data_IF_906352205591
#
_entry.id   IF_906352205591
#
_cell.length_a   1.000
_cell.length_b   1.000
_cell.length_c   1.000
_cell.angle_alpha   90.00
_cell.angle_beta   90.00
_cell.angle_gamma   90.00
#
_symmetry.space_group_name_H-M   'P 1'
#
loop_
_entity.id
_entity.type
_entity.pdbx_description
1 polymer ?
#
# COMPACT_ATOMS: atom_id res chain seq x y z
N UNK A 1 26.98 -10.08 3.22
CA UNK A 1 25.58 -8.87 3.94
C UNK A 1 25.04 -9.83 4.54
N UNK A 2 25.06 -9.47 6.28
CA UNK A 2 23.34 -9.96 6.72
C UNK A 2 22.42 -8.94 5.93
N UNK A 3 21.24 -10.26 5.34
CA UNK A 3 19.83 -8.94 4.47
C UNK A 3 19.22 -8.24 5.84
N UNK A 4 19.49 -7.25 5.75
CA UNK A 4 18.43 -6.37 6.90
C UNK A 4 16.57 -6.56 6.01
N UNK A 5 16.03 -6.78 6.90
CA UNK A 5 14.31 -6.13 6.76
C UNK A 5 13.90 -5.57 7.73
N UNK A 6 13.35 -4.79 6.93
CA UNK A 6 11.63 -4.06 7.50
C UNK A 6 10.49 -4.30 7.77
N UNK A 7 9.91 -4.68 8.32
CA UNK A 7 8.17 -4.99 8.57
C UNK A 7 7.87 -3.45 8.88
N UNK A 8 6.86 -3.28 8.08
CA UNK A 8 5.67 -2.32 7.76
C UNK A 8 4.55 -2.58 8.12
N UNK A 9 4.10 -1.95 9.42
CA UNK A 9 2.43 -3.08 10.64
C UNK A 9 1.65 -1.97 10.13
N UNK A 10 0.34 -2.36 9.96
CA UNK A 10 -0.95 -1.08 10.73
C UNK A 10 -1.08 -2.18 11.72
N UNK A 11 -1.49 -1.14 13.04
CA UNK A 11 -1.27 -1.45 14.15
C UNK A 11 -2.55 -0.88 14.92
N UNK A 12 -3.18 -1.33 15.62
CA UNK A 12 -4.27 -1.34 16.53
C UNK A 12 -4.07 -1.86 17.82
N UNK A 13 -4.03 -3.26 17.92
CA UNK A 13 -3.09 -4.12 19.06
C UNK A 13 -1.50 -4.74 18.80
N UNK A 14 -0.81 -4.42 19.84
CA UNK A 14 0.60 -5.07 20.28
C UNK A 14 0.72 -6.62 19.45
N UNK A 15 -0.29 -7.39 19.51
CA UNK A 15 0.21 -8.73 19.22
C UNK A 15 0.46 -8.91 17.90
N UNK A 16 -0.18 -9.18 16.69
CA UNK A 16 0.23 -9.53 15.93
C UNK A 16 1.80 -8.89 14.88
N UNK A 17 1.93 -7.54 16.07
CA UNK A 17 3.24 -7.10 15.51
C UNK A 17 4.14 -8.03 16.03
N UNK A 18 4.35 -8.52 17.46
CA UNK A 18 5.01 -9.04 18.25
C UNK A 18 5.26 -10.71 17.71
N UNK A 19 4.06 -11.00 16.83
CA UNK A 19 4.43 -12.39 16.03
C UNK A 19 5.05 -12.09 15.07
N UNK A 20 4.52 -11.14 14.56
CA UNK A 20 5.58 -10.52 12.80
C UNK A 20 6.90 -10.64 13.67
N UNK A 21 7.29 -9.86 14.39
CA UNK A 21 8.70 -9.32 14.96
C UNK A 21 9.82 -10.67 15.55
N UNK A 22 8.60 -11.39 16.06
CA UNK A 22 9.58 -12.95 16.53
C UNK A 22 9.51 -14.07 14.99
N UNK A 23 8.70 -13.83 14.03
CA UNK A 23 9.19 -14.91 13.68
C UNK A 23 10.18 -14.54 12.15
N UNK A 24 10.53 -13.04 11.67
CA UNK A 24 10.55 -12.49 10.83
C UNK A 24 12.09 -11.50 11.22
N UNK A 25 11.86 -11.71 12.38
CA UNK A 25 13.23 -10.97 13.19
C UNK A 25 13.96 -9.44 12.03
N UNK A 26 13.11 -8.44 12.32
CA UNK A 26 12.96 -7.03 11.53
C UNK A 26 14.30 -6.79 12.11
N UNK A 27 15.38 -5.94 11.73
CA UNK A 27 16.30 -4.89 12.24
C UNK A 27 15.59 -3.63 12.58
N UNK A 28 14.22 -3.55 11.57
CA UNK A 28 13.01 -2.48 11.85
C UNK A 28 11.70 -2.61 11.47
N UNK A 29 10.94 -2.06 12.45
CA UNK A 29 9.52 -1.69 12.65
C UNK A 29 9.40 -0.22 12.15
N UNK A 30 8.19 -0.05 11.24
CA UNK A 30 7.61 1.12 10.94
C UNK A 30 6.20 0.74 11.26
N UNK A 31 5.39 1.56 12.04
CA UNK A 31 3.91 1.10 12.53
C UNK A 31 3.40 2.21 11.85
N UNK A 32 2.36 1.73 11.53
CA UNK A 32 1.48 2.89 10.35
C UNK A 32 0.08 2.96 10.99
N UNK A 33 -0.15 4.37 11.54
CA UNK A 33 -1.77 4.67 12.49
C UNK A 33 -1.84 5.96 11.98
N UNK A 34 -3.37 6.22 12.67
CA UNK A 34 -4.00 7.41 12.34
C UNK A 34 -3.26 8.64 13.42
N UNK A 35 -3.46 9.77 12.81
CA UNK A 35 -3.21 11.32 13.73
C UNK A 35 -4.13 11.03 14.24
N UNK A 36 -5.59 10.61 15.07
CA UNK A 36 -6.59 10.54 15.69
C UNK A 36 -6.38 9.03 16.73
N UNK A 37 -5.32 8.66 16.87
CA UNK A 37 -5.16 7.52 17.39
C UNK A 37 -6.16 7.05 18.76
N UNK A 38 -6.89 5.97 18.75
CA UNK A 38 -7.44 6.13 19.94
C UNK A 38 -6.23 5.49 21.09
N UNK A 39 -6.46 6.03 22.45
CA UNK A 39 -5.62 5.81 23.47
C UNK A 39 -5.21 4.36 23.76
N UNK A 40 -6.13 3.21 23.54
CA UNK A 40 -5.53 2.14 23.34
C UNK A 40 -4.18 1.46 22.21
N UNK A 41 -4.48 2.58 21.25
CA UNK A 41 -3.72 2.01 19.85
C UNK A 41 -2.17 2.84 20.58
N UNK A 42 -2.62 4.21 21.12
CA UNK A 42 -1.21 4.88 22.04
C UNK A 42 -0.52 3.90 22.67
N UNK A 43 -1.20 2.96 23.56
CA UNK A 43 -0.59 2.83 24.39
C UNK A 43 0.19 1.08 23.62
N UNK A 44 -0.73 0.95 23.11
CA UNK A 44 0.03 -0.79 22.24
C UNK A 44 1.85 0.00 21.71
N UNK A 45 1.45 0.83 21.37
CA UNK A 45 2.75 1.47 20.68
C UNK A 45 3.64 2.25 21.74
N UNK A 46 3.46 2.90 22.76
CA UNK A 46 4.62 2.64 23.54
C UNK A 46 5.10 0.92 24.44
N UNK A 47 3.52 0.40 24.22
CA UNK A 47 4.08 -0.67 24.78
C UNK A 47 5.68 -1.92 24.04
N UNK A 48 4.88 -1.76 22.99
CA UNK A 48 6.42 -1.96 21.53
C UNK A 48 7.52 -1.45 21.60
N UNK A 49 7.65 0.06 21.89
CA UNK A 49 8.96 0.27 22.09
C UNK A 49 9.59 0.20 23.29
N UNK A 50 8.94 0.14 24.36
CA UNK A 50 9.63 -0.13 25.71
C UNK A 50 9.91 -1.13 25.56
N UNK A 51 9.30 -2.66 25.38
CA UNK A 51 9.61 -4.21 25.26
C UNK A 51 10.71 -4.48 24.18
N UNK A 52 10.68 -3.76 23.11
CA UNK A 52 12.01 -3.83 22.07
C UNK A 52 12.44 -2.96 21.24
N UNK A 53 12.47 -1.96 21.62
CA UNK A 53 13.29 -0.81 21.28
C UNK A 53 14.87 -0.93 21.64
N UNK A 54 15.14 -1.36 22.71
CA UNK A 54 16.34 -1.57 22.92
C UNK A 54 16.93 -2.32 21.88
N UNK A 55 16.66 -2.93 20.98
CA UNK A 55 17.08 -4.50 19.94
C UNK A 55 16.48 -4.07 18.67
N UNK A 56 15.78 -3.27 18.36
CA UNK A 56 14.75 -3.00 17.28
C UNK A 56 14.58 -1.45 17.12
N UNK A 57 14.89 -0.99 15.63
CA UNK A 57 14.51 0.38 15.55
C UNK A 57 12.80 0.36 14.95
N UNK A 58 12.28 1.62 15.86
CA UNK A 58 10.80 1.58 16.62
C UNK A 58 10.56 2.97 15.09
N UNK A 59 9.72 3.03 14.24
CA UNK A 59 9.43 4.25 13.83
C UNK A 59 7.77 4.19 13.45
N UNK A 60 7.24 5.54 13.46
CA UNK A 60 5.63 5.77 13.41
C UNK A 60 5.44 6.37 12.46
N UNK A 61 4.29 6.11 11.57
CA UNK A 61 4.18 6.71 10.00
C UNK A 61 2.51 7.15 10.40
N UNK A 62 2.49 8.38 9.85
CA UNK A 62 0.78 8.87 10.10
C UNK A 62 0.06 8.99 8.56
N UNK A 63 -0.81 8.06 8.82
CA UNK A 63 -1.72 8.36 7.58
C UNK A 63 -3.07 8.44 7.97
N UNK A 64 -4.12 8.29 6.67
CA UNK A 64 -5.30 8.48 7.08
C UNK A 64 -6.20 7.17 7.80
N UNK A 65 -6.79 7.84 7.74
CA UNK A 65 -7.97 6.15 8.71
C UNK A 65 -9.26 5.76 7.62
N UNK A 66 -9.62 6.46 6.42
CA UNK A 66 -10.52 6.32 5.71
C UNK A 66 -9.99 6.75 4.65
N UNK A 67 -9.01 7.21 4.05
CA UNK A 67 -8.64 7.77 2.45
C UNK A 67 -7.47 6.53 2.05
N UNK A 68 -8.40 5.88 1.76
CA UNK A 68 -7.51 4.16 1.29
C UNK A 68 -6.70 4.73 -0.11
N UNK A 69 -6.70 5.55 -0.94
CA UNK A 69 -6.09 6.04 -1.78
C UNK A 69 -4.59 6.30 -1.31
N UNK A 70 -4.77 7.67 -0.22
CA UNK A 70 -3.77 8.15 0.74
C UNK A 70 -2.73 7.27 1.33
N UNK A 71 -3.37 5.90 2.27
CA UNK A 71 -3.04 5.01 2.74
C UNK A 71 -2.01 4.36 1.73
N UNK A 72 -2.34 4.05 0.54
CA UNK A 72 -1.70 3.21 -0.29
C UNK A 72 -0.41 4.09 -0.59
N UNK A 73 -0.44 5.21 -0.87
CA UNK A 73 0.89 6.30 -1.64
C UNK A 73 1.38 6.48 -0.58
N UNK A 74 1.17 6.60 1.10
CA UNK A 74 1.87 6.49 1.73
C UNK A 74 2.59 4.82 2.05
N UNK A 75 2.10 4.13 2.01
CA UNK A 75 2.33 2.89 2.21
C UNK A 75 3.43 2.57 0.79
N UNK A 76 3.64 3.08 -0.25
CA UNK A 76 3.73 2.27 -1.57
C UNK A 76 5.37 3.51 -0.98
N UNK A 77 4.98 4.64 -0.65
CA UNK A 77 6.47 5.94 -0.36
C UNK A 77 7.48 4.99 0.64
N UNK A 78 7.31 4.20 1.35
CA UNK A 78 7.76 3.99 2.74
C UNK A 78 8.39 2.27 1.89
N UNK A 79 7.75 1.64 0.97
CA UNK A 79 8.46 0.88 0.74
C UNK A 79 9.78 1.03 0.06
N UNK A 80 8.81 2.31 -1.22
CA UNK A 80 10.65 2.53 -1.82
C UNK A 80 11.43 2.86 -1.20
N UNK A 81 11.42 3.77 -0.42
CA UNK A 81 12.36 4.70 0.69
C UNK A 81 13.36 3.49 1.54
N UNK A 82 12.33 2.07 2.05
CA UNK A 82 13.26 1.00 2.61
C UNK A 82 14.03 0.34 1.64
N UNK A 83 13.63 0.22 0.80
CA UNK A 83 13.91 -0.42 -0.43
C UNK A 83 15.97 0.06 -0.98
N UNK A 84 15.46 1.59 -0.98
CA UNK A 84 16.42 2.73 -1.50
C UNK A 84 17.84 2.84 -0.33
N UNK A 85 17.56 2.07 0.69
CA UNK A 85 18.21 1.44 2.05
C UNK A 85 18.71 0.81 1.98
N UNK A 86 18.47 -0.63 0.87
CA UNK A 86 18.95 -1.73 0.93
C UNK A 86 18.37 -2.71 1.69
N UNK A 87 16.64 -2.55 2.09
CA UNK A 87 16.33 -3.32 3.56
C UNK A 87 15.62 -4.28 2.24
N UNK A 88 14.96 -5.47 2.81
CA UNK A 88 13.55 -6.26 2.82
C UNK A 88 12.73 -5.76 3.21
N UNK A 89 11.70 -5.80 2.55
CA UNK A 89 10.56 -5.27 2.74
C UNK A 89 9.22 -6.39 3.67
N UNK A 90 8.74 -6.39 4.46
CA UNK A 90 7.72 -7.52 4.87
C UNK A 90 6.25 -6.48 5.28
N UNK A 91 5.20 -6.67 4.89
CA UNK A 91 4.06 -6.11 5.06
C UNK A 91 3.23 -6.81 5.98
N UNK A 92 2.26 -6.26 7.05
CA UNK A 92 1.95 -7.04 7.89
C UNK A 92 0.49 -5.99 8.44
N UNK A 93 -0.85 -6.47 7.68
CA UNK A 93 -1.98 -5.94 7.98
C UNK A 93 -2.91 -6.04 8.65
N UNK A 94 -2.37 -6.63 10.24
CA UNK A 94 -3.25 -7.58 10.78
C UNK A 94 -3.46 -6.31 11.71
N UNK A 95 -2.85 -5.46 12.18
CA UNK A 95 -3.37 -4.58 13.12
C UNK A 95 -3.59 -3.18 12.43
N UNK A 96 -4.75 -2.77 12.82
CA UNK A 96 -5.82 -1.63 12.69
C UNK A 96 -6.68 -1.84 12.14
N UNK A 97 -7.50 -0.63 11.44
CA UNK A 97 -8.80 -0.97 10.78
C UNK A 97 -8.84 -1.45 9.67
N UNK A 98 -9.77 -1.52 9.38
CA UNK A 98 -10.10 -2.32 8.30
C UNK A 98 -9.52 -1.42 6.68
N UNK A 99 -10.08 -0.33 7.15
CA UNK A 99 -9.36 0.63 5.58
C UNK A 99 -8.03 0.57 5.43
N UNK A 100 -7.29 0.89 6.25
CA UNK A 100 -5.72 1.00 6.59
C UNK A 100 -5.28 -0.18 6.38
N UNK A 101 -5.54 -1.58 6.47
CA UNK A 101 -5.45 -2.70 6.54
C UNK A 101 -5.65 -2.85 4.91
N UNK A 102 -6.73 -2.03 4.39
CA UNK A 102 -6.91 -2.66 3.11
C UNK A 102 -5.99 -1.47 2.16
N UNK A 103 -5.70 -0.46 2.58
CA UNK A 103 -4.42 0.65 2.17
C UNK A 103 -3.72 0.25 2.03
N UNK A 104 -2.78 -0.40 2.90
CA UNK A 104 -1.15 -0.83 3.29
C UNK A 104 -1.89 -2.10 2.35
N UNK A 105 -2.67 -3.18 1.95
CA UNK A 105 -2.78 -4.09 0.69
C UNK A 105 -2.47 -3.36 -0.33
N UNK A 106 -3.21 -1.88 -0.80
CA UNK A 106 -3.22 -2.06 -2.18
C UNK A 106 -1.77 -0.72 -2.59
N UNK A 107 -1.36 -0.36 -1.21
CA UNK A 107 -0.29 0.67 -1.49
C UNK A 107 0.89 -0.80 -1.65
N UNK A 108 0.65 -2.09 -1.12
CA UNK A 108 2.20 -3.35 -1.23
C UNK A 108 1.60 -3.99 -3.04
N UNK A 109 0.77 -3.96 -3.37
CA UNK A 109 0.35 -4.46 -4.74
C UNK A 109 0.76 -3.28 -5.74
N UNK A 110 0.86 -2.21 -5.26
CA UNK A 110 1.51 -0.93 -6.33
C UNK A 110 3.36 -0.73 -6.43
N UNK A 111 3.71 -1.55 -5.38
CA UNK A 111 4.74 -2.45 -5.19
C UNK A 111 5.33 -3.43 -4.68
N UNK A 112 4.48 -4.16 -5.77
CA UNK A 112 4.58 -5.54 -5.58
C UNK A 112 6.09 -6.36 -5.62
N UNK A 113 6.74 -5.87 -6.21
CA UNK A 113 8.35 -6.11 -6.95
C UNK A 113 9.02 -6.44 -5.78
N UNK A 114 8.98 -5.01 -5.03
CA UNK A 114 9.89 -4.68 -4.14
C UNK A 114 9.10 -5.81 -2.61
N UNK A 115 8.46 -5.83 -2.45
CA UNK A 115 7.97 -6.38 -1.15
C UNK A 115 8.44 -8.02 -0.79
N UNK A 116 8.77 -8.46 -0.30
CA UNK A 116 8.99 -9.99 -0.25
C UNK A 116 7.93 -10.71 0.49
N UNK A 117 7.48 -10.24 1.23
CA UNK A 117 5.70 -10.92 1.98
C UNK A 117 4.52 -9.83 2.16
N UNK A 118 3.24 -10.22 2.45
CA UNK A 118 2.40 -9.68 2.63
C UNK A 118 1.64 -10.59 3.54
N UNK A 119 1.41 -10.63 5.18
CA UNK A 119 0.79 -11.14 5.89
C UNK A 119 -0.24 -10.41 6.63
N UNK A 120 -1.24 -11.37 7.11
CA UNK A 120 -2.25 -11.65 7.83
C UNK A 120 -1.95 -12.75 9.07
N UNK A 121 -2.08 -12.30 10.76
CA UNK A 121 -2.31 -12.90 11.92
C UNK A 121 -3.69 -12.93 12.34
N UNK A 122 -3.93 -14.37 12.42
CA UNK A 122 -5.39 -14.90 12.85
C UNK A 122 -5.27 -14.10 14.00
N UNK A 123 -6.47 -13.95 14.81
CA UNK A 123 -6.76 -13.90 16.00
C UNK A 123 -7.09 -14.66 16.99
N UNK A 124 -7.55 -15.53 16.60
CA UNK A 124 -7.79 -17.09 17.14
C UNK A 124 -6.78 -17.60 17.64
N UNK A 125 -5.79 -18.04 16.88
CA UNK A 125 -4.61 -18.67 17.34
C UNK A 125 -3.12 -18.12 16.72
N UNK A 126 -3.28 -16.88 16.54
CA UNK A 126 -1.82 -16.10 16.25
C UNK A 126 -1.04 -16.84 14.52
N UNK A 127 -1.86 -17.53 14.21
CA UNK A 127 -1.10 -17.85 13.02
C UNK A 127 -1.06 -16.99 11.68
N UNK A 128 -0.04 -17.17 11.05
CA UNK A 128 0.81 -16.82 9.90
C UNK A 128 0.11 -16.77 8.76
N UNK A 129 -0.67 -16.31 8.33
CA UNK A 129 -1.33 -16.01 6.81
C UNK A 129 -0.83 -15.93 5.56
N UNK A 130 -0.23 -15.90 4.38
CA UNK A 130 0.77 -15.36 3.62
C UNK A 130 -0.59 -14.79 2.65
N UNK A 131 -0.63 -13.98 2.25
CA UNK A 131 -1.38 -13.10 1.53
C UNK A 131 -0.95 -12.78 0.22
N UNK A 132 -1.31 -12.96 -1.29
CA UNK A 132 -0.83 -12.74 -2.69
C UNK A 132 -0.56 -11.61 -3.27
N UNK A 133 0.31 -11.80 -3.41
CA UNK A 133 1.03 -10.29 -4.06
C UNK A 133 0.45 -10.13 -5.20
N UNK A 134 -0.42 -8.91 -5.44
CA UNK A 134 -1.15 -9.26 -6.96
C UNK A 134 -0.59 -7.99 -8.04
N UNK A 135 -1.16 -7.97 -9.04
CA UNK A 135 -1.06 -6.56 -9.72
C UNK A 135 -2.55 -6.78 -9.81
N UNK A 136 -2.75 -5.07 -10.46
CA UNK A 136 -3.73 -4.46 -11.06
C UNK A 136 -3.78 -4.38 -12.62
N UNK A 137 -2.47 -5.50 -13.25
CA UNK A 137 -3.35 -5.73 -14.68
C UNK A 137 -3.12 -4.72 -15.81
N UNK A 138 -2.77 -3.81 -15.19
CA UNK A 138 -2.76 -2.44 -16.25
C UNK A 138 -1.11 -2.23 -17.46
N UNK A 139 -0.84 -1.96 -18.45
CA UNK A 139 0.05 -1.49 -19.39
C UNK A 139 0.52 -0.42 -19.20
N UNK A 140 2.02 -0.18 -19.68
CA UNK A 140 2.33 1.56 -19.65
C UNK A 140 1.36 2.12 -20.40
N UNK A 141 0.64 1.97 -21.48
CA UNK A 141 -0.52 2.56 -22.07
C UNK A 141 -1.13 3.01 -21.75
N UNK A 142 -1.63 1.90 -21.04
CA UNK A 142 -3.39 2.47 -19.86
C UNK A 142 -2.63 3.32 -18.81
N UNK A 143 -2.13 2.88 -17.86
CA UNK A 143 -1.24 3.66 -17.15
C UNK A 143 -1.22 5.28 -17.38
N UNK A 144 -0.22 5.34 -18.38
CA UNK A 144 -0.18 6.79 -18.97
C UNK A 144 -1.69 7.51 -19.24
N UNK A 145 -3.00 6.78 -19.91
CA UNK A 145 -4.19 7.49 -20.11
C UNK A 145 -4.73 7.20 -18.61
N UNK A 146 -4.80 6.64 -17.66
CA UNK A 146 -5.17 6.81 -16.33
C UNK A 146 -4.71 8.56 -15.75
N UNK A 147 -3.28 8.51 -15.69
CA UNK A 147 -3.05 9.86 -15.79
C UNK A 147 -2.84 11.12 -16.32
N UNK A 148 -3.17 10.81 -17.18
CA UNK A 148 -4.10 11.99 -17.87
C UNK A 148 -5.50 12.26 -17.32
N UNK A 149 -6.71 11.05 -17.41
CA UNK A 149 -7.33 11.40 -16.49
C UNK A 149 -7.44 12.15 -15.15
N UNK A 150 -6.71 11.29 -14.70
CA UNK A 150 -6.73 12.29 -13.64
C UNK A 150 -6.28 13.57 -13.29
N UNK A 151 -4.98 14.04 -13.80
CA UNK A 151 -4.94 15.38 -14.21
C UNK A 151 -5.98 16.15 -15.13
N UNK A 152 -7.27 15.24 -15.13
CA UNK A 152 -8.18 15.95 -15.51
C UNK A 152 -8.49 16.17 -17.10
N UNK A 153 -7.55 15.36 -17.80
CA UNK A 153 -8.16 15.81 -19.31
C UNK A 153 -9.18 14.49 -19.43
N UNK A 154 -10.66 15.36 -20.18
CA UNK A 154 -11.69 14.70 -20.05
C UNK A 154 -12.02 14.14 -22.02
N UNK A 155 -11.18 14.11 -22.86
CA UNK A 155 -11.65 14.01 -24.19
C UNK A 155 -10.87 13.11 -24.37
N UNK A 156 -11.24 12.11 -25.49
CA UNK A 156 -10.13 11.03 -26.12
C UNK A 156 -9.61 11.65 -26.93
N UNK A 157 -9.80 12.69 -27.78
CA UNK A 157 -8.78 12.94 -29.03
C UNK A 157 -7.73 13.76 -28.27
N UNK A 158 -7.74 14.38 -26.83
CA UNK A 158 -7.05 15.02 -25.81
C UNK A 158 -6.03 14.22 -25.57
N UNK A 159 -6.48 13.65 -25.06
CA UNK A 159 -6.04 12.13 -24.57
C UNK A 159 -5.09 11.46 -25.31
N UNK A 160 -5.13 10.71 -26.64
CA UNK A 160 -4.90 10.60 -27.35
C UNK A 160 -3.34 11.17 -27.84
N UNK A 161 -3.67 12.66 -28.34
CA UNK A 161 -2.66 13.71 -28.85
C UNK A 161 -1.71 13.89 -27.80
N UNK A 162 -1.97 13.55 -26.43
CA UNK A 162 -0.70 13.90 -24.89
C UNK A 162 0.21 12.60 -24.82
N UNK A 163 -0.51 11.56 -25.45
CA UNK A 163 0.19 9.94 -24.80
C UNK A 163 0.95 9.63 -26.37
N UNK A 164 0.82 10.36 -27.59
CA UNK A 164 1.26 10.19 -28.63
C UNK A 164 0.71 8.98 -29.26
N UNK A 165 -0.49 8.22 -29.20
CA UNK A 165 -1.38 7.45 -29.69
C UNK A 165 -2.50 7.41 -30.70
N UNK A 166 -3.30 6.40 -31.59
CA UNK A 166 -4.33 7.12 -32.38
C UNK A 166 -5.59 6.66 -31.51
N UNK A 167 -6.51 7.73 -31.96
CA UNK A 167 -7.52 7.80 -31.44
C UNK A 167 -8.37 6.52 -30.96
N UNK A 168 -8.41 5.68 -32.07
CA UNK A 168 -8.79 4.20 -32.21
C UNK A 168 -8.39 3.18 -31.43
N UNK A 169 -6.94 3.72 -30.46
CA UNK A 169 -6.39 2.39 -29.57
C UNK A 169 -6.75 3.49 -28.47
N UNK A 170 -7.33 4.78 -28.53
CA UNK A 170 -7.62 5.56 -27.32
C UNK A 170 -8.91 4.92 -26.54
N UNK A 171 -9.95 5.29 -27.59
CA UNK A 171 -11.20 4.60 -27.21
C UNK A 171 -10.87 2.78 -26.44
N UNK A 172 -9.99 2.12 -27.36
CA UNK A 172 -10.31 0.98 -27.28
C UNK A 172 -9.80 0.70 -25.65
N UNK A 173 -8.86 1.37 -25.47
CA UNK A 173 -8.13 1.24 -24.01
C UNK A 173 -9.13 2.38 -23.30
N UNK A 174 -9.45 2.91 -23.37
CA UNK A 174 -10.82 3.83 -21.96
C UNK A 174 -11.74 2.87 -22.15
N UNK A 175 -12.81 2.14 -23.36
CA UNK A 175 -13.46 1.33 -22.70
C UNK A 175 -12.78 0.18 -22.15
N UNK A 176 -11.88 -0.06 -21.68
CA UNK A 176 -11.24 -1.51 -21.39
C UNK A 176 -11.44 -1.11 -20.00
N UNK A 177 -10.64 0.30 -19.75
CA UNK A 177 -10.30 0.61 -17.88
C UNK A 177 -11.15 1.09 -17.31
N UNK A 178 -12.95 1.66 -18.35
CA UNK A 178 -14.09 1.31 -18.10
C UNK A 178 -14.61 -0.02 -17.68
N UNK A 179 -13.93 -1.33 -18.29
CA UNK A 179 -14.70 -2.10 -17.76
C UNK A 179 -13.97 -2.59 -16.46
N UNK A 180 -13.25 -2.39 -16.54
CA UNK A 180 -12.09 -2.89 -15.19
C UNK A 180 -12.46 -1.78 -14.03
N UNK A 181 -13.29 -0.66 -14.12
CA UNK A 181 -13.63 -0.35 -12.90
C UNK A 181 -12.72 1.14 -12.54
N UNK A 182 -11.95 1.48 -13.28
CA UNK A 182 -10.75 2.60 -13.14
C UNK A 182 -10.89 3.79 -13.59
N UNK A 183 -11.89 3.79 -14.93
CA UNK A 183 -12.59 5.19 -15.39
C UNK A 183 -14.26 5.03 -15.44
N UNK A 184 -14.51 6.14 -14.72
CA UNK A 184 -16.22 5.85 -14.78
C UNK A 184 -16.80 6.26 -16.49
N UNK A 185 -17.91 6.41 -16.46
CA UNK A 185 -18.05 6.49 -17.91
C UNK A 185 -18.24 8.17 -18.06
N UNK A 186 -18.06 8.97 -17.71
CA UNK A 186 -17.58 10.31 -17.76
C UNK A 186 -16.52 10.23 -17.07
N UNK A 187 -15.76 9.59 -18.16
CA UNK A 187 -14.29 9.63 -18.04
C UNK A 187 -13.49 10.38 -16.72
N UNK A 188 -14.13 10.05 -15.52
CA UNK A 188 -13.25 10.22 -14.67
C UNK A 188 -12.39 9.34 -13.92
N UNK A 189 -11.35 9.47 -13.50
CA UNK A 189 -10.78 8.58 -12.80
C UNK A 189 -11.07 7.78 -11.17
N UNK A 190 -11.01 6.73 -11.32
CA UNK A 190 -11.79 5.81 -9.61
C UNK A 190 -10.83 6.24 -8.86
N UNK A 191 -11.05 6.06 -7.80
CA UNK A 191 -10.21 5.19 -6.24
C UNK A 191 -9.29 4.12 -6.93
N UNK A 192 -9.53 3.48 -7.07
CA UNK A 192 -9.09 1.89 -7.92
C UNK A 192 -8.35 2.50 -9.27
N UNK A 193 -8.56 3.52 -10.00
CA UNK A 193 -7.81 4.15 -11.22
C UNK A 193 -6.67 4.41 -10.64
N UNK A 194 -6.69 5.25 -9.67
CA UNK A 194 -5.61 5.88 -8.61
C UNK A 194 -4.88 5.11 -8.25
N UNK A 195 -5.53 4.24 -7.42
CA UNK A 195 -4.51 3.06 -6.78
C UNK A 195 -3.41 2.33 -7.73
N UNK A 196 -3.85 1.56 -9.20
CA UNK A 196 -3.16 1.66 -10.18
C UNK A 196 -2.26 2.51 -10.84
N UNK A 197 -2.37 3.81 -10.62
CA UNK A 197 -0.93 4.78 -10.48
C UNK A 197 -0.60 5.06 -9.71
N UNK A 198 -0.67 4.28 -8.58
CA UNK A 198 0.54 4.45 -7.58
C UNK A 198 2.10 3.64 -7.91
#
# INVERSE_FOLDING_TARGET
>A
MVEKLTLISTIYRIEPVIVSVTHFSPSKVILIREEDAPEEMIRSENMLRDTLGAVIEIETEITSLYDIVRIAEDVAALIEAEVARGQQVVINISGGRKPQALGALFGTYARKEMVRKVVYITEEDQRIVDLPLLDFGISSTKRMILEAVDEGVRSVPDIAIRIGISKGMTYNHIRELKAKGFVSEDLQITNAGRLAII
#
